data_IF_566076814010
#
_entry.id   IF_566076814010
#
_cell.length_a   1.000
_cell.length_b   1.000
_cell.length_c   1.000
_cell.angle_alpha   90.00
_cell.angle_beta   90.00
_cell.angle_gamma   90.00
#
_symmetry.space_group_name_H-M   'P 1'
#
loop_
_entity.id
_entity.type
_entity.pdbx_description
1 polymer ?
#
# COMPACT_ATOMS: atom_id res chain seq x y z
N UNK A 1 -17.88 29.73 5.32
CA UNK A 1 -17.87 29.24 4.09
C UNK A 1 -17.35 27.89 4.10
N UNK A 2 -17.46 27.04 4.14
CA UNK A 2 -16.90 25.42 4.20
C UNK A 2 -16.85 24.95 2.72
N UNK A 3 -15.49 25.06 1.95
CA UNK A 3 -15.43 24.48 0.64
C UNK A 3 -15.82 22.39 0.89
N UNK A 4 -17.36 22.12 0.10
CA UNK A 4 -16.80 20.82 0.08
C UNK A 4 -16.08 20.03 -0.95
N UNK A 5 -15.01 19.59 -1.05
CA UNK A 5 -14.14 18.91 -1.82
C UNK A 5 -14.72 17.97 -2.41
N UNK A 6 -15.86 17.90 -3.71
CA UNK A 6 -15.98 16.93 -3.92
C UNK A 6 -15.10 15.81 -4.61
N UNK A 7 -14.73 14.83 -3.92
CA UNK A 7 -14.09 13.35 -4.63
C UNK A 7 -14.94 13.06 -5.30
N UNK A 8 -15.11 12.71 -7.10
CA UNK A 8 -15.60 12.30 -7.71
C UNK A 8 -15.43 10.51 -7.70
N UNK A 9 -16.26 9.83 -7.00
CA UNK A 9 -16.44 8.55 -7.39
C UNK A 9 -16.30 8.01 -9.01
N UNK A 10 -14.84 8.00 -9.21
CA UNK A 10 -14.89 7.52 -10.40
C UNK A 10 -14.59 6.14 -10.07
N UNK A 11 -15.27 5.22 -10.82
CA UNK A 11 -15.68 4.03 -11.39
C UNK A 11 -14.58 2.98 -10.75
N UNK A 12 -14.52 1.82 -9.80
CA UNK A 12 -13.78 1.00 -9.58
C UNK A 12 -14.13 0.35 -11.06
N UNK A 13 -13.34 -0.21 -11.89
CA UNK A 13 -13.47 -0.55 -13.55
C UNK A 13 -13.18 -2.35 -13.03
N UNK A 14 -13.95 -2.94 -13.67
CA UNK A 14 -14.73 -4.03 -13.71
C UNK A 14 -13.14 -4.96 -14.34
N UNK A 15 -12.27 -5.77 -13.71
CA UNK A 15 -11.63 -7.13 -14.94
C UNK A 15 -11.03 -6.65 -16.37
N UNK A 16 -10.06 -6.25 -16.15
CA UNK A 16 -9.42 -5.73 -17.73
C UNK A 16 -8.57 -6.92 -18.29
N UNK A 17 -8.55 -7.48 -18.93
CA UNK A 17 -8.27 -8.70 -19.77
C UNK A 17 -7.19 -8.32 -20.51
N UNK A 18 -6.13 -8.62 -20.10
CA UNK A 18 -4.91 -8.17 -20.54
C UNK A 18 -4.06 -9.70 -21.42
N UNK A 19 -4.26 -9.57 -22.51
CA UNK A 19 -3.44 -10.87 -23.45
C UNK A 19 -2.50 -10.21 -24.41
N UNK A 20 -1.41 -11.12 -23.96
CA UNK A 20 0.10 -11.59 -24.25
C UNK A 20 0.94 -10.33 -23.66
N UNK A 21 1.45 -10.09 -22.55
CA UNK A 21 2.56 -9.16 -22.11
C UNK A 21 3.52 -9.67 -21.02
N UNK A 22 4.49 -9.66 -20.93
CA UNK A 22 5.73 -10.34 -20.49
C UNK A 22 5.83 -10.01 -19.44
N UNK A 23 6.22 -11.26 -18.59
CA UNK A 23 6.29 -11.51 -16.89
C UNK A 23 6.35 -10.67 -16.03
N UNK A 24 6.67 -9.49 -15.96
CA UNK A 24 6.22 -7.82 -14.99
C UNK A 24 4.82 -7.82 -14.58
N UNK A 25 4.49 -7.50 -15.96
CA UNK A 25 2.65 -7.62 -16.07
C UNK A 25 1.73 -9.12 -14.77
N UNK A 26 2.55 -10.16 -14.96
CA UNK A 26 1.84 -10.93 -14.28
C UNK A 26 2.36 -10.79 -12.65
N UNK A 27 3.71 -10.12 -12.71
CA UNK A 27 3.78 -9.55 -10.94
C UNK A 27 2.88 -8.59 -10.67
N UNK A 28 3.02 -7.68 -11.41
CA UNK A 28 1.70 -6.71 -11.06
C UNK A 28 0.41 -7.16 -11.28
N UNK A 29 -0.12 -7.98 -11.98
CA UNK A 29 -1.15 -8.48 -12.05
C UNK A 29 -2.11 -9.36 -10.91
N UNK A 30 -0.91 -10.28 -10.30
CA UNK A 30 -0.90 -10.48 -8.77
C UNK A 30 -0.83 -9.63 -7.58
N UNK A 31 -0.15 -8.78 -7.61
CA UNK A 31 -0.12 -7.47 -6.49
C UNK A 31 -1.53 -6.86 -7.03
N UNK A 32 -1.98 -6.48 -8.21
CA UNK A 32 -3.36 -6.15 -7.71
C UNK A 32 -4.61 -6.90 -7.56
N UNK A 33 -4.26 -8.30 -7.68
CA UNK A 33 -5.31 -8.76 -7.16
C UNK A 33 -5.77 -9.40 -5.67
N UNK A 34 -4.35 -9.06 -5.22
CA UNK A 34 -4.02 -9.19 -3.27
C UNK A 34 -4.28 -7.64 -3.13
N UNK A 35 -4.09 -6.53 -3.68
CA UNK A 35 -4.57 -5.14 -3.17
C UNK A 35 -6.51 -5.18 -3.06
N UNK A 36 -6.91 -5.83 -4.39
CA UNK A 36 -8.18 -6.41 -4.39
C UNK A 36 -8.60 -6.37 -3.43
N UNK A 37 -8.25 -7.94 -2.77
CA UNK A 37 -8.73 -8.56 -1.83
C UNK A 37 -8.39 -7.61 -0.25
N UNK A 38 -7.16 -6.69 -0.54
CA UNK A 38 -7.20 -5.58 0.99
C UNK A 38 -8.69 -4.66 0.73
N UNK A 39 -8.71 -4.05 -0.74
CA UNK A 39 -9.85 -3.58 -0.42
C UNK A 39 -11.73 -3.87 -0.45
N UNK A 40 -11.15 -4.95 -0.50
CA UNK A 40 -12.51 -6.32 -0.45
C UNK A 40 -12.78 -6.17 1.30
N UNK A 41 -11.69 -6.33 1.98
CA UNK A 41 -11.54 -6.99 3.28
C UNK A 41 -11.30 -5.88 4.20
N UNK A 42 -11.31 -4.29 3.73
CA UNK A 42 -11.65 -2.80 4.02
C UNK A 42 -10.16 -2.46 4.72
N UNK A 43 -9.17 -2.77 4.47
CA UNK A 43 -8.02 -2.95 5.08
C UNK A 43 -7.02 -1.36 3.83
N UNK A 44 -7.40 -1.48 2.89
CA UNK A 44 -6.88 -0.03 2.17
C UNK A 44 -8.53 0.32 1.48
N UNK A 45 -8.07 1.44 0.88
CA UNK A 45 -9.29 2.11 0.30
C UNK A 45 -9.48 1.92 -0.89
N UNK A 46 -8.14 2.04 -2.01
CA UNK A 46 -8.05 1.94 -3.33
C UNK A 46 -6.54 1.76 -3.20
N UNK A 47 -6.30 1.60 -4.71
CA UNK A 47 -5.06 2.09 -5.49
C UNK A 47 -4.77 2.59 -6.79
N UNK A 48 -3.67 3.23 -6.83
CA UNK A 48 -3.97 3.29 -8.80
C UNK A 48 -2.68 2.53 -9.31
N UNK A 49 -2.63 1.86 -10.25
CA UNK A 49 -1.61 1.49 -11.05
C UNK A 49 -0.81 2.44 -12.18
N UNK A 50 0.35 2.60 -11.76
CA UNK A 50 1.28 3.20 -12.91
C UNK A 50 0.79 2.90 -14.52
N UNK A 51 0.67 4.28 -15.23
CA UNK A 51 1.00 3.39 -16.46
C UNK A 51 2.23 3.78 -17.00
N UNK A 52 2.64 2.91 -18.09
CA UNK A 52 3.83 2.91 -18.65
C UNK A 52 3.87 4.76 -19.39
N UNK A 53 5.37 5.42 -19.01
CA UNK A 53 5.76 6.64 -18.87
C UNK A 53 4.63 7.66 -18.31
N UNK A 54 4.08 7.32 -17.25
CA UNK A 54 3.46 8.43 -16.77
C UNK A 54 4.54 8.71 -15.84
N UNK A 55 3.91 9.95 -14.69
CA UNK A 55 4.76 10.26 -13.57
C UNK A 55 5.52 9.56 -12.61
N UNK A 56 4.21 8.78 -12.49
CA UNK A 56 4.76 7.52 -11.36
C UNK A 56 5.55 6.60 -11.53
N UNK A 57 5.28 5.84 -13.35
CA UNK A 57 6.70 5.08 -13.29
C UNK A 57 8.08 5.91 -13.74
N UNK A 58 8.14 7.18 -13.90
CA UNK A 58 8.97 7.73 -13.70
C UNK A 58 10.19 7.32 -12.37
N UNK A 59 9.82 7.77 -11.39
CA UNK A 59 9.59 7.62 -10.08
C UNK A 59 9.81 5.98 -9.72
N UNK A 60 9.44 5.15 -10.76
CA UNK A 60 9.63 3.40 -10.30
C UNK A 60 8.31 3.27 -9.04
N UNK A 61 7.60 3.66 -9.46
CA UNK A 61 6.24 3.26 -8.42
C UNK A 61 5.41 2.61 -9.57
N UNK A 62 4.95 0.87 -9.36
CA UNK A 62 4.40 0.49 -10.08
C UNK A 62 2.58 0.48 -9.51
N UNK A 63 2.40 1.07 -7.94
CA UNK A 63 0.87 1.22 -7.54
C UNK A 63 1.18 2.46 -6.28
N UNK A 64 0.52 3.46 -6.58
CA UNK A 64 -0.02 4.26 -5.44
C UNK A 64 -1.21 4.00 -4.56
N UNK A 65 -0.85 2.90 -3.48
CA UNK A 65 -1.81 2.29 -2.11
C UNK A 65 -2.61 3.58 -1.55
N UNK A 66 -3.65 3.55 -1.11
CA UNK A 66 -4.15 4.51 -0.45
C UNK A 66 -5.05 4.01 0.45
N UNK A 67 -4.64 4.01 1.76
CA UNK A 67 -4.98 3.89 3.33
C UNK A 67 -5.74 4.15 3.70
N UNK A 68 -5.84 5.75 3.42
CA UNK A 68 -7.08 6.67 3.93
C UNK A 68 -7.68 7.79 2.90
N UNK A 69 -8.12 8.72 3.33
CA UNK A 69 -8.47 9.71 2.85
C UNK A 69 -6.90 11.19 2.35
N UNK A 70 -6.40 10.78 2.86
CA UNK A 70 -5.05 11.39 2.76
C UNK A 70 -3.83 10.85 3.23
N UNK A 71 -4.02 9.35 3.66
CA UNK A 71 -2.72 8.52 3.52
C UNK A 71 -2.46 7.52 2.49
N UNK A 72 -1.38 7.62 1.46
CA UNK A 72 -1.16 7.17 0.72
C UNK A 72 0.26 6.55 0.92
N UNK A 73 0.73 5.61 -0.09
CA UNK A 73 2.15 4.19 0.21
C UNK A 73 2.28 4.40 -1.46
N UNK A 74 3.16 4.80 -2.08
CA UNK A 74 4.20 4.47 -3.26
C UNK A 74 4.57 2.76 -2.66
N UNK A 75 4.26 1.78 -3.88
CA UNK A 75 4.84 0.54 -4.00
C UNK A 75 5.28 0.45 -4.98
N UNK A 76 6.51 -0.20 -4.85
CA UNK A 76 7.34 -1.16 -6.23
C UNK A 76 7.35 -2.70 -6.08
N UNK A 77 7.26 -3.25 -7.12
CA UNK A 77 6.82 -4.46 -7.47
C UNK A 77 7.99 -5.38 -8.38
N UNK A 78 8.57 -6.23 -7.55
CA UNK A 78 10.13 -6.96 -8.02
C UNK A 78 9.56 -8.25 -8.46
N UNK A 79 9.46 -9.48 -9.48
CA UNK A 79 9.93 -10.73 -9.68
C UNK A 79 10.24 -11.58 -9.00
N UNK A 80 11.94 -10.87 -8.74
CA UNK A 80 12.61 -11.34 -7.97
C UNK A 80 13.45 -10.53 -6.54
N UNK A 81 14.10 -11.36 -5.71
CA UNK A 81 15.10 -11.30 -5.14
C UNK A 81 16.29 -9.79 -5.29
N UNK A 82 16.90 -10.62 -6.19
CA UNK A 82 17.66 -9.90 -7.05
C UNK A 82 17.15 -8.63 -7.51
N UNK A 83 16.00 -8.09 -7.99
CA UNK A 83 15.64 -7.13 -8.56
C UNK A 83 15.08 -6.34 -7.01
N UNK A 84 14.87 -6.69 -6.23
CA UNK A 84 14.91 -6.16 -4.75
C UNK A 84 16.27 -5.29 -4.27
N UNK A 85 16.87 -6.26 -4.23
CA UNK A 85 18.68 -6.14 -3.44
C UNK A 85 18.68 -4.88 -4.33
N UNK A 86 18.90 -4.50 -6.05
CA UNK A 86 19.14 -3.57 -6.94
C UNK A 86 18.41 -2.53 -6.31
N UNK A 87 17.16 -2.58 -5.98
CA UNK A 87 16.11 -1.44 -6.26
C UNK A 87 16.49 -1.17 -4.50
N UNK A 88 16.76 -1.58 -3.92
CA UNK A 88 17.54 -0.73 -2.19
C UNK A 88 18.60 -0.53 -2.09
N UNK A 89 19.66 -1.48 -3.12
CA UNK A 89 21.24 -1.21 -2.91
C UNK A 89 21.64 0.17 -3.81
N UNK A 90 20.87 -0.24 -5.04
CA UNK A 90 21.64 0.34 -6.32
C UNK A 90 20.92 1.98 -6.57
N UNK A 91 19.80 1.82 -6.45
CA UNK A 91 18.71 3.26 -5.97
C UNK A 91 18.51 3.77 -4.95
N UNK A 92 19.12 3.35 -3.69
CA UNK A 92 18.67 3.35 -2.24
C UNK A 92 17.30 4.26 -2.13
N UNK A 93 16.33 3.56 -2.73
CA UNK A 93 14.54 3.96 -3.50
C UNK A 93 14.38 3.53 -1.80
N UNK A 94 13.43 4.70 -1.21
CA UNK A 94 12.96 4.48 -0.24
C UNK A 94 11.64 4.24 -0.26
N UNK A 95 11.07 3.97 -1.99
CA UNK A 95 9.59 3.36 -1.89
C UNK A 95 9.92 1.91 -1.46
N UNK A 96 8.89 1.28 -0.25
CA UNK A 96 8.35 0.66 -0.45
C UNK A 96 8.11 -0.75 -1.57
N UNK A 97 8.77 -1.20 -1.36
CA UNK A 97 8.80 -2.76 -2.35
C UNK A 97 8.40 -4.40 -2.34
N UNK A 98 7.42 -5.14 -2.86
CA UNK A 98 6.92 -6.33 -2.16
C UNK A 98 7.59 -7.08 -3.60
N UNK A 99 7.59 -8.62 -3.36
CA UNK A 99 8.22 -9.65 -4.11
C UNK A 99 7.18 -10.54 -4.58
N UNK A 100 6.65 -10.27 -6.04
CA UNK A 100 5.46 -11.39 -5.84
C UNK A 100 5.89 -12.57 -6.88
N UNK A 101 6.09 -13.17 -5.93
CA UNK A 101 6.63 -14.77 -6.52
C UNK A 101 5.29 -15.62 -7.04
N UNK A 102 6.07 -16.06 -7.83
CA UNK A 102 4.86 -16.99 -8.62
C UNK A 102 3.97 -17.79 -8.71
N UNK A 103 4.61 -18.39 -6.95
CA UNK A 103 3.94 -19.55 -5.99
C UNK A 103 3.19 -18.82 -5.26
N UNK A 104 2.94 -17.76 -4.69
CA UNK A 104 1.90 -17.65 -3.47
C UNK A 104 1.01 -16.84 -3.98
N UNK A 105 -0.23 -17.50 -3.16
CA UNK A 105 -1.62 -17.49 -4.05
C UNK A 105 -1.85 -15.69 -3.30
N UNK A 106 -2.99 -15.25 -4.12
CA UNK A 106 -2.99 -13.65 -3.69
C UNK A 106 -3.55 -13.27 -2.50
N UNK A 107 -3.99 -14.46 -1.71
CA UNK A 107 -4.32 -13.63 -0.14
C UNK A 107 -2.83 -14.28 0.58
N UNK A 108 -1.84 -15.16 0.34
CA UNK A 108 -0.33 -14.71 0.88
C UNK A 108 0.07 -13.76 0.34
N UNK A 109 0.21 -13.25 -0.75
CA UNK A 109 0.55 -11.85 -1.02
C UNK A 109 -0.32 -10.42 -0.28
N UNK A 110 -1.12 -10.93 -0.54
CA UNK A 110 -2.29 -10.02 0.75
C UNK A 110 -1.73 -9.08 1.97
N UNK A 111 -1.28 -10.97 2.81
CA UNK A 111 -1.03 -10.77 3.97
C UNK A 111 0.60 -9.85 3.67
N UNK A 112 1.63 -10.57 2.73
CA UNK A 112 2.70 -9.51 2.73
C UNK A 112 2.68 -8.15 2.17
N UNK A 113 1.59 -8.00 1.56
CA UNK A 113 1.46 -6.60 1.31
C UNK A 113 1.40 -5.89 2.64
N UNK A 114 0.15 -6.09 3.79
CA UNK A 114 0.03 -5.27 4.78
C UNK A 114 0.97 -5.23 5.35
N UNK A 115 2.01 -6.35 5.67
CA UNK A 115 3.47 -5.99 6.33
C UNK A 115 4.46 -4.59 5.49
N UNK A 116 4.07 -4.99 4.46
CA UNK A 116 5.43 -4.11 3.12
C UNK A 116 4.29 -2.55 3.42
N UNK A 117 3.25 -2.33 3.87
CA UNK A 117 2.29 -1.13 3.43
C UNK A 117 1.96 -0.29 4.85
N UNK A 118 2.81 -1.15 6.12
CA UNK A 118 2.85 -0.33 7.55
C UNK A 118 1.19 -0.82 7.97
N UNK A 119 0.39 -1.52 7.24
CA UNK A 119 -1.07 -2.22 7.48
C UNK A 119 -0.62 -3.08 9.31
N UNK A 120 0.00 -2.49 10.18
CA UNK A 120 -0.56 -3.61 11.07
C UNK A 120 -1.50 -3.82 11.30
N UNK A 121 -1.96 -5.40 11.50
CA UNK A 121 -3.19 -5.87 11.54
C UNK A 121 -3.34 -4.95 13.63
N UNK A 122 -3.79 -4.54 13.77
CA UNK A 122 -4.10 -4.90 15.17
C UNK A 122 -4.91 -5.23 15.97
N UNK A 123 -4.32 -6.36 16.95
CA UNK A 123 -5.22 -6.53 18.37
C UNK A 123 -4.14 -5.46 18.82
N UNK A 124 -3.54 -4.35 18.92
CA UNK A 124 -3.15 -3.40 19.98
C UNK A 124 -4.21 -2.76 20.17
N UNK A 125 -4.89 -2.12 19.21
CA UNK A 125 -6.23 -1.08 19.72
C UNK A 125 -7.49 -1.81 20.55
N UNK A 126 -7.35 -3.44 20.36
CA UNK A 126 -8.22 -3.93 21.71
C UNK A 126 -7.58 -4.46 22.79
N UNK A 127 -5.89 -4.62 22.77
CA UNK A 127 -5.09 -4.57 24.01
C UNK A 127 -4.31 -3.55 24.69
N UNK A 128 -5.26 -2.33 24.17
CA UNK A 128 -5.18 -0.78 25.24
C UNK A 128 -6.49 -0.20 25.31
N UNK A 129 -7.57 -0.81 25.92
CA UNK A 129 -8.70 -0.07 25.69
C UNK A 129 -8.39 1.24 26.74
N UNK A 130 -8.46 1.97 26.16
CA UNK A 130 -8.84 3.46 26.93
C UNK A 130 -7.39 3.88 27.34
N UNK A 131 -6.24 4.54 26.59
CA UNK A 131 -5.05 5.51 27.03
C UNK A 131 -6.36 6.66 26.71
N UNK A 132 -6.46 7.50 27.83
CA UNK A 132 -7.07 8.69 27.81
C UNK A 132 -5.42 9.72 27.66
N UNK A 133 -5.70 10.31 26.63
CA UNK A 133 -4.64 11.21 25.88
C UNK A 133 -4.41 12.34 26.83
N UNK A 134 -5.37 12.31 27.68
CA UNK A 134 -5.78 14.05 28.15
C UNK A 134 -4.67 13.77 29.70
N UNK A 135 -5.37 12.68 29.99
CA UNK A 135 -4.20 12.21 31.61
C UNK A 135 -2.51 12.04 31.40
N UNK A 136 -2.59 11.34 30.01
CA UNK A 136 -1.28 11.35 29.82
C UNK A 136 -0.67 12.56 29.95
N UNK A 137 -1.08 13.06 28.95
CA UNK A 137 -0.28 14.68 28.80
C UNK A 137 -0.20 15.85 29.92
N UNK A 138 -1.48 15.32 30.75
CA UNK A 138 -1.42 16.00 32.43
C UNK A 138 0.09 15.46 33.22
N UNK A 139 0.21 14.16 32.97
CA UNK A 139 1.19 13.52 33.93
C UNK A 139 2.46 14.04 33.05
N UNK A 140 2.79 14.15 32.25
CA UNK A 140 3.65 14.94 31.65
C UNK A 140 4.23 16.37 31.76
N UNK A 141 2.70 16.84 31.96
CA UNK A 141 3.42 18.55 31.88
C UNK A 141 3.61 18.73 33.39
N UNK A 142 3.66 17.80 34.25
CA UNK A 142 3.80 17.99 35.86
C UNK A 142 5.07 17.20 35.94
N UNK A 143 5.93 16.36 34.88
CA UNK A 143 7.07 16.21 35.10
C UNK A 143 8.41 16.98 34.43
N UNK A 144 7.67 17.89 33.58
CA UNK A 144 8.64 19.04 33.18
C UNK A 144 8.28 20.67 33.46
N UNK A 145 7.60 20.75 34.91
CA UNK A 145 7.42 21.87 35.41
C UNK A 145 8.40 21.94 36.63
#
# INVERSE_FOLDING_TARGET
MKTRLKFSEKQIAPWQEFADQERGDESECRVAQALDILIRDGEIRSYIRSEQYDQYDRFGIDFMVFLEADTCVPLQVKSSQTGLENHLWVKRSEIPCIIAHRHLSPEMLAEELKKVLGIWVEPLRQAIPELDYEELNATIGDMVS
#
